data_IF_857063063990
#
_entry.id   IF_857063063990
#
_cell.length_a   1.000
_cell.length_b   1.000
_cell.length_c   1.000
_cell.angle_alpha   90.00
_cell.angle_beta   90.00
_cell.angle_gamma   90.00
#
_symmetry.space_group_name_H-M   'P 1'
#
loop_
_entity.id
_entity.type
_entity.pdbx_description
1 polymer ?
#
# COMPACT_ATOMS: atom_id res chain seq x y z
N UNK A 1 12.25 12.68 20.23
CA UNK A 1 12.28 11.29 21.21
C UNK A 1 12.84 10.32 20.18
N UNK A 2 13.25 9.67 20.78
CA UNK A 2 13.80 7.70 19.39
C UNK A 2 12.38 7.20 19.52
N UNK A 3 10.92 7.73 20.38
CA UNK A 3 10.35 7.24 20.53
C UNK A 3 9.03 8.36 19.84
N UNK A 4 9.32 9.43 19.21
CA UNK A 4 8.75 10.16 18.64
C UNK A 4 8.01 9.44 17.22
N UNK A 5 6.95 9.38 16.89
CA UNK A 5 6.27 8.81 15.59
C UNK A 5 6.42 9.77 14.39
N UNK A 6 6.31 9.11 13.34
CA UNK A 6 6.52 9.58 12.13
C UNK A 6 5.71 8.89 11.43
N UNK A 7 5.07 8.94 10.16
CA UNK A 7 4.95 8.95 8.89
C UNK A 7 5.77 8.01 8.16
N UNK A 8 6.19 7.12 8.01
CA UNK A 8 7.20 6.19 6.91
C UNK A 8 6.89 6.30 5.76
N UNK A 9 5.72 6.46 5.25
CA UNK A 9 5.37 7.09 4.11
C UNK A 9 5.58 5.80 3.17
N UNK A 10 6.00 5.66 2.00
CA UNK A 10 6.50 4.69 0.94
C UNK A 10 7.32 3.56 1.45
N UNK A 11 7.96 4.02 2.56
CA UNK A 11 8.63 2.40 3.24
C UNK A 11 7.89 1.49 3.79
N UNK A 12 6.42 2.54 4.11
CA UNK A 12 5.07 1.20 4.07
C UNK A 12 5.25 -0.30 3.15
N UNK A 13 5.77 0.17 2.03
CA UNK A 13 5.80 -0.70 0.83
C UNK A 13 6.83 -2.25 1.15
N UNK A 14 7.70 -1.98 1.76
CA UNK A 14 8.67 -3.06 2.15
C UNK A 14 7.85 -4.05 3.31
N UNK A 15 7.04 -3.45 4.10
CA UNK A 15 5.89 -4.08 4.78
C UNK A 15 5.05 -4.89 4.10
N UNK A 16 4.28 -4.89 3.38
CA UNK A 16 3.50 -5.24 2.19
C UNK A 16 4.01 -6.48 1.54
N UNK A 17 5.32 -5.85 0.83
CA UNK A 17 6.02 -6.92 -0.17
C UNK A 17 6.27 -8.13 0.99
N UNK A 18 6.74 -7.98 2.26
CA UNK A 18 6.85 -9.38 3.21
C UNK A 18 6.41 -9.79 3.56
N UNK A 19 5.18 -9.16 3.76
CA UNK A 19 3.80 -9.67 4.27
C UNK A 19 3.14 -11.15 2.56
N UNK A 20 3.43 -10.51 1.35
CA UNK A 20 3.60 -11.27 0.20
C UNK A 20 4.61 -12.56 0.19
N UNK A 21 5.82 -11.99 0.75
CA UNK A 21 7.07 -12.81 0.68
C UNK A 21 7.09 -14.34 1.37
N UNK A 22 6.18 -13.91 3.16
CA UNK A 22 5.67 -15.04 3.80
C UNK A 22 4.53 -15.54 3.06
N UNK A 23 3.09 -15.09 2.45
CA UNK A 23 2.46 -16.09 2.14
C UNK A 23 2.92 -16.72 0.80
N UNK A 24 4.25 -16.48 -0.05
CA UNK A 24 4.54 -16.85 -1.07
C UNK A 24 5.39 -18.89 0.12
N UNK A 25 5.87 -18.13 0.86
CA UNK A 25 6.71 -18.92 1.49
C UNK A 25 5.92 -20.17 2.60
N UNK A 26 4.83 -19.75 2.90
CA UNK A 26 3.30 -20.40 3.00
C UNK A 26 2.72 -21.11 1.50
N UNK A 27 3.56 -21.51 0.71
CA UNK A 27 2.43 -21.79 -0.51
C UNK A 27 1.26 -21.28 -0.66
N UNK A 28 0.82 -20.22 -0.59
CA UNK A 28 -0.37 -19.67 -0.43
C UNK A 28 -0.71 -18.63 -2.29
N UNK A 29 0.98 -18.00 -2.25
CA UNK A 29 1.02 -17.34 -3.17
C UNK A 29 2.24 -17.69 -4.31
N UNK A 30 2.40 -17.43 -5.31
CA UNK A 30 3.59 -17.40 -6.22
C UNK A 30 4.01 -16.46 -7.26
N UNK A 31 5.04 -15.56 -6.87
CA UNK A 31 5.56 -14.65 -7.72
C UNK A 31 5.13 -14.40 -9.08
N UNK A 32 5.36 -15.78 -9.44
CA UNK A 32 5.01 -15.50 -11.35
C UNK A 32 3.73 -16.55 -11.83
N UNK A 33 3.08 -16.67 -11.00
CA UNK A 33 1.50 -17.00 -11.27
C UNK A 33 0.68 -16.01 -11.29
N UNK A 34 0.10 -15.72 -12.63
CA UNK A 34 -1.18 -14.96 -13.22
C UNK A 34 -2.15 -14.50 -12.21
N UNK A 35 -2.42 -13.03 -11.62
CA UNK A 35 -3.29 -12.55 -10.80
C UNK A 35 -4.56 -13.71 -10.86
N UNK A 36 -5.15 -13.78 -11.95
CA UNK A 36 -6.31 -13.78 -13.01
C UNK A 36 -6.70 -15.48 -12.44
N UNK A 37 -5.54 -16.32 -11.90
CA UNK A 37 -5.15 -17.36 -11.81
C UNK A 37 -5.81 -18.16 -10.17
N UNK A 38 -5.89 -16.73 -9.34
CA UNK A 38 -5.93 -16.71 -7.95
C UNK A 38 -7.52 -15.49 -8.11
N UNK A 39 -7.57 -14.83 -8.49
CA UNK A 39 -8.61 -14.12 -8.50
C UNK A 39 -9.51 -14.05 -10.23
N UNK A 40 -10.10 -14.84 -10.44
CA UNK A 40 -10.63 -15.17 -11.75
C UNK A 40 -11.51 -13.66 -11.94
N UNK A 41 -11.77 -12.87 -10.92
CA UNK A 41 -12.22 -11.36 -11.31
C UNK A 41 -11.24 -10.06 -11.53
N UNK A 42 -10.22 -10.54 -11.46
CA UNK A 42 -8.99 -9.56 -11.73
C UNK A 42 -9.28 -8.84 -13.38
N UNK A 43 -9.62 -7.58 -13.40
CA UNK A 43 -9.30 -6.94 -15.10
C UNK A 43 -8.41 -6.17 -14.70
N UNK A 44 -7.37 -5.75 -15.96
CA UNK A 44 -6.91 -4.62 -16.04
C UNK A 44 -7.56 -4.00 -17.38
N UNK A 45 -7.23 -2.74 -17.75
CA UNK A 45 -7.59 -2.33 -18.82
C UNK A 45 -7.49 -3.12 -19.91
N UNK A 46 -6.33 -3.35 -19.94
CA UNK A 46 -5.67 -4.15 -21.25
C UNK A 46 -5.80 -5.80 -21.28
N UNK A 47 -5.98 -6.38 -22.04
CA UNK A 47 -6.50 -7.69 -21.59
C UNK A 47 -5.64 -8.82 -21.79
N UNK A 48 -4.21 -8.37 -22.42
CA UNK A 48 -3.04 -9.14 -22.47
C UNK A 48 -2.41 -8.71 -20.75
N UNK A 49 -2.13 -7.81 -20.80
CA UNK A 49 -2.34 -7.73 -19.12
C UNK A 49 -3.06 -8.27 -18.23
N UNK A 50 -4.03 -7.76 -18.13
CA UNK A 50 -5.16 -8.97 -17.57
C UNK A 50 -4.82 -10.55 -17.56
N UNK A 51 -4.34 -11.32 -18.05
CA UNK A 51 -3.87 -12.43 -18.54
C UNK A 51 -2.75 -12.47 -17.99
N UNK A 52 -1.74 -12.20 -18.05
CA UNK A 52 -0.12 -12.24 -18.00
C UNK A 52 0.23 -11.60 -16.38
N UNK A 53 -0.69 -10.10 -15.95
CA UNK A 53 0.13 -9.47 -14.74
C UNK A 53 0.19 -10.96 -13.06
N UNK A 54 1.53 -10.68 -12.91
CA UNK A 54 1.55 -11.33 -11.38
C UNK A 54 1.92 -10.14 -10.28
N UNK A 55 2.32 -11.07 -9.30
CA UNK A 55 3.01 -10.01 -7.84
C UNK A 55 3.86 -9.58 -8.57
N UNK A 56 4.49 -10.33 -9.29
CA UNK A 56 6.16 -9.73 -9.65
C UNK A 56 6.52 -8.30 -10.38
N UNK A 57 5.24 -8.56 -11.50
CA UNK A 57 4.96 -7.18 -12.09
C UNK A 57 4.16 -6.16 -11.15
N UNK A 58 3.01 -6.36 -10.34
CA UNK A 58 2.76 -5.48 -9.42
C UNK A 58 4.26 -4.91 -8.91
N UNK A 59 4.85 -5.46 -7.61
CA UNK A 59 5.80 -5.38 -6.71
C UNK A 59 6.70 -4.50 -7.63
N UNK A 60 7.30 -4.99 -8.78
CA UNK A 60 8.52 -4.09 -8.96
C UNK A 60 7.89 -2.94 -10.32
N UNK A 61 6.52 -2.46 -10.07
CA UNK A 61 5.89 -1.11 -10.52
C UNK A 61 5.86 -1.29 -12.57
N UNK A 62 5.70 -2.99 -13.01
CA UNK A 62 6.31 -2.74 -14.22
C UNK A 62 4.56 -3.18 -15.27
N UNK A 63 3.43 -2.70 -14.07
CA UNK A 63 1.85 -3.11 -14.63
C UNK A 63 1.71 -2.03 -15.71
N UNK A 64 2.55 -0.89 -16.35
CA UNK A 64 2.24 -0.05 -17.11
C UNK A 64 1.29 1.01 -16.92
N UNK A 65 0.51 1.00 -15.91
CA UNK A 65 -0.31 2.15 -15.26
C UNK A 65 0.18 3.54 -14.54
N UNK A 66 -0.40 4.63 -14.75
CA UNK A 66 0.27 5.83 -14.17
C UNK A 66 -0.37 5.61 -13.35
N UNK A 67 0.60 6.74 -12.03
CA UNK A 67 0.01 6.89 -10.82
C UNK A 67 -0.88 7.63 -11.02
N UNK A 68 -1.76 6.87 -9.69
CA UNK A 68 -3.28 7.75 -10.20
C UNK A 68 -3.67 7.94 -8.43
N UNK A 69 -3.30 8.38 -8.29
CA UNK A 69 -3.11 9.02 -6.52
C UNK A 69 -4.41 9.46 -5.56
N UNK A 70 -5.03 9.98 -6.68
CA UNK A 70 -6.32 11.13 -6.80
C UNK A 70 -7.24 9.85 -6.10
N UNK A 71 -7.75 8.56 -6.63
CA UNK A 71 -8.54 7.23 -6.63
C UNK A 71 -8.33 7.41 -4.94
N UNK A 72 -7.58 7.70 -4.59
CA UNK A 72 -7.51 7.51 -2.88
C UNK A 72 -8.04 8.43 -2.02
N UNK A 73 -8.27 8.86 -2.67
CA UNK A 73 -9.57 10.86 -2.02
C UNK A 73 -11.16 9.94 -2.68
N UNK A 74 -11.04 9.80 -3.90
CA UNK A 74 -12.61 9.34 -4.11
C UNK A 74 -13.44 8.12 -3.64
N UNK A 75 -12.58 7.13 -3.41
CA UNK A 75 -12.44 5.57 -3.40
C UNK A 75 -12.87 5.45 -1.91
N UNK A 76 -14.04 4.59 -1.85
CA UNK A 76 -14.67 4.03 -0.03
C UNK A 76 -13.37 3.18 0.36
N UNK A 77 -13.58 2.14 -0.44
CA UNK A 77 -12.35 0.90 0.08
C UNK A 77 -11.49 0.24 -1.17
N UNK A 78 -10.83 -0.39 -0.92
CA UNK A 78 -9.82 -1.20 -1.48
C UNK A 78 -10.62 -2.00 -3.01
N UNK A 79 -11.80 -2.83 -2.02
CA UNK A 79 -12.51 -3.63 -2.79
C UNK A 79 -13.15 -2.80 -4.62
N UNK A 80 -13.92 -1.39 -4.18
CA UNK A 80 -14.25 -0.69 -5.01
C UNK A 80 -12.88 -0.22 -5.85
N UNK A 81 -11.43 -0.17 -5.34
CA UNK A 81 -10.33 0.33 -6.37
C UNK A 81 -10.06 -0.66 -7.15
N UNK A 82 -10.10 -2.65 -6.59
CA UNK A 82 -9.56 -2.94 -7.35
C UNK A 82 -10.33 -3.63 -8.78
N UNK A 83 -11.78 -3.21 -8.70
CA UNK A 83 -13.34 -2.99 -9.54
C UNK A 83 -12.79 -1.71 -10.65
N UNK A 84 -11.99 -1.01 -9.89
CA UNK A 84 -11.95 0.40 -10.90
C UNK A 84 -10.76 0.72 -11.72
N UNK A 85 -9.54 -0.59 -11.05
CA UNK A 85 -8.52 -1.14 -11.89
C UNK A 85 -8.81 -1.51 -13.47
N UNK A 86 -10.16 -1.91 -13.95
CA UNK A 86 -10.34 -1.90 -15.55
C UNK A 86 -10.45 -0.98 -16.51
N UNK A 87 -10.45 0.27 -15.58
CA UNK A 87 -10.81 1.34 -16.40
C UNK A 87 -9.50 2.30 -16.20
N UNK A 88 -8.28 1.78 -15.91
CA UNK A 88 -7.41 2.87 -15.81
C UNK A 88 -6.78 2.49 -17.02
N UNK A 89 -6.49 3.34 -18.15
CA UNK A 89 -5.54 3.32 -19.20
C UNK A 89 -4.28 3.42 -18.74
N UNK A 90 -3.22 2.09 -19.37
CA UNK A 90 -2.00 2.58 -19.21
C UNK A 90 -1.23 3.73 -20.02
N UNK A 91 0.20 4.26 -19.41
CA UNK A 91 0.33 4.81 -19.76
C UNK A 91 1.67 4.26 -20.57
N UNK A 92 2.18 3.47 -20.44
CA UNK A 92 3.09 2.89 -20.88
C UNK A 92 2.61 0.62 -21.49
N UNK A 93 3.30 0.40 -22.84
CA UNK A 93 2.99 -1.01 -22.34
C UNK A 93 3.54 -1.71 -21.32
N UNK A 94 2.51 -3.02 -21.22
CA UNK A 94 2.80 -3.87 -20.28
C UNK A 94 3.91 -4.36 -19.80
N UNK A 95 5.17 -4.35 -18.87
CA UNK A 95 6.20 -4.66 -18.35
C UNK A 95 7.74 -3.75 -19.37
N UNK A 96 6.71 -2.84 -20.33
CA UNK A 96 8.21 -2.11 -20.80
C UNK A 96 9.10 -1.33 -19.84
N UNK A 97 8.67 -0.75 -18.97
CA UNK A 97 9.05 0.09 -18.25
C UNK A 97 8.81 0.19 -16.94
N UNK A 98 9.17 1.01 -15.51
CA UNK A 98 8.88 1.12 -14.55
C UNK A 98 8.10 1.89 -14.37
N UNK A 99 7.14 2.32 -13.89
CA UNK A 99 6.20 3.41 -13.68
C UNK A 99 5.78 3.25 -11.98
N UNK A 100 7.05 4.34 -11.09
CA UNK A 100 5.83 3.93 -9.58
C UNK A 100 4.47 4.17 -9.36
N UNK A 101 4.07 3.47 -8.88
CA UNK A 101 2.62 3.51 -8.46
C UNK A 101 1.80 2.96 -7.12
N UNK A 102 1.36 3.69 -6.37
CA UNK A 102 0.89 3.59 -5.30
C UNK A 102 -0.39 2.55 -4.96
N UNK A 103 -1.27 3.01 -5.91
CA UNK A 103 -2.57 2.16 -6.47
C UNK A 103 -1.97 0.79 -6.45
N UNK A 104 -1.46 0.36 -7.18
CA UNK A 104 -1.00 -1.40 -7.66
C UNK A 104 -0.72 -1.64 -6.49
N UNK A 105 0.34 -1.21 -5.48
CA UNK A 105 0.76 -1.47 -3.93
C UNK A 105 -0.45 -1.92 -2.93
N UNK A 106 -1.46 -0.78 -3.10
CA UNK A 106 -2.60 -0.99 -2.24
C UNK A 106 -3.31 -2.08 -2.74
N UNK A 107 -3.44 -2.38 -3.76
CA UNK A 107 -4.42 -3.32 -4.67
C UNK A 107 -2.72 -4.83 -3.81
N UNK A 108 -2.25 -5.09 -3.90
CA UNK A 108 -1.13 -5.68 -3.55
C UNK A 108 -1.65 -6.15 -1.91
N UNK A 109 -2.06 -5.58 -1.17
CA UNK A 109 -2.33 -5.16 0.38
C UNK A 109 -4.02 -6.31 -0.19
N UNK A 110 -4.19 -5.68 -0.93
CA UNK A 110 -6.48 -6.46 -0.72
C UNK A 110 -6.07 -7.71 -1.42
N UNK A 111 -4.80 -8.09 -2.38
CA UNK A 111 -4.89 -9.51 -2.48
C UNK A 111 -4.32 -10.39 -0.84
N UNK A 112 -3.47 -9.64 -0.25
CA UNK A 112 -3.42 -10.53 1.13
C UNK A 112 -4.53 -10.33 1.56
N UNK A 113 -5.29 -9.12 1.69
CA UNK A 113 -6.46 -9.57 2.55
C UNK A 113 -7.77 -10.82 2.11
N UNK A 114 -7.55 -10.75 0.95
CA UNK A 114 -8.12 -11.84 -0.27
C UNK A 114 -7.88 -12.93 0.32
N UNK A 115 -6.85 -13.57 -0.34
CA UNK A 115 -5.74 -14.83 0.26
C UNK A 115 -6.02 -15.17 1.74
N UNK A 116 -6.11 -14.44 2.58
CA UNK A 116 -6.11 -14.62 4.54
C UNK A 116 -7.06 -14.39 4.55
N UNK A 117 -8.16 -13.43 4.62
CA UNK A 117 -9.43 -13.34 5.56
C UNK A 117 -9.55 -12.33 6.11
N UNK A 118 -7.71 -12.18 6.51
CA UNK A 118 -7.51 -10.84 7.97
C UNK A 118 -7.19 -9.54 6.58
N UNK A 119 -7.56 -8.08 7.13
CA UNK A 119 -7.06 -6.81 7.19
C UNK A 119 -5.50 -6.97 6.51
N UNK A 120 -5.32 -6.02 5.76
CA UNK A 120 -3.63 -5.83 5.74
C UNK A 120 -3.28 -5.29 6.80
N UNK A 121 -3.99 -4.47 7.65
CA UNK A 121 -3.57 -3.68 8.56
C UNK A 121 -2.77 -4.66 10.06
N UNK A 122 -4.27 -5.82 10.39
CA UNK A 122 -3.93 -6.95 11.24
C UNK A 122 -2.89 -8.26 10.87
N UNK A 123 -2.87 -8.21 9.39
CA UNK A 123 -1.61 -9.19 9.07
C UNK A 123 0.28 -8.25 9.11
N UNK A 124 -0.02 -6.64 9.23
CA UNK A 124 1.17 -6.16 9.42
C UNK A 124 1.22 -6.33 10.91
N UNK A 125 0.22 -5.64 11.69
CA UNK A 125 0.21 -5.96 13.25
C UNK A 125 0.85 -7.39 13.98
N UNK A 126 -0.20 -8.48 13.23
CA UNK A 126 0.08 -9.60 14.03
C UNK A 126 1.49 -10.24 13.16
N UNK A 127 2.02 -10.17 12.40
CA UNK A 127 3.06 -11.39 12.01
C UNK A 127 4.17 -10.29 11.35
N UNK A 128 4.32 -8.60 11.60
CA UNK A 128 5.69 -7.59 11.83
C UNK A 128 5.47 -7.25 13.33
N UNK A 129 4.99 -6.57 13.45
CA UNK A 129 5.07 -5.26 14.34
C UNK A 129 4.95 -6.10 15.81
N UNK A 130 4.18 -6.97 16.16
CA UNK A 130 4.16 -7.84 17.37
C UNK A 130 5.79 -8.72 17.84
N UNK A 131 5.54 -9.89 16.77
CA UNK A 131 7.26 -10.32 16.64
C UNK A 131 8.55 -9.67 16.43
N UNK A 132 8.57 -8.37 16.15
CA UNK A 132 9.44 -7.78 16.34
C UNK A 132 9.91 -6.48 17.43
N UNK A 133 8.70 -6.78 17.76
CA UNK A 133 8.77 -5.75 19.16
C UNK A 133 8.52 -4.26 18.69
N UNK A 134 7.72 -3.92 17.65
CA UNK A 134 7.30 -2.35 17.27
C UNK A 134 6.15 -2.18 17.83
N UNK A 135 6.56 -1.41 19.40
CA UNK A 135 4.83 -1.19 20.25
C UNK A 135 4.90 0.85 19.67
N UNK A 136 5.71 0.66 19.24
CA UNK A 136 5.45 2.76 19.07
C UNK A 136 5.10 2.89 17.60
N UNK A 137 4.52 1.28 16.62
CA UNK A 137 3.97 1.93 15.78
C UNK A 137 2.88 1.06 15.24
N UNK A 138 1.96 2.16 14.30
CA UNK A 138 0.80 1.49 13.71
C UNK A 138 0.52 1.95 12.62
N UNK A 139 -0.57 1.92 11.75
CA UNK A 139 -1.26 1.82 10.26
C UNK A 139 -2.08 2.42 9.76
N UNK A 140 -2.08 3.52 10.99
CA UNK A 140 -3.40 4.50 11.21
C UNK A 140 -3.39 5.94 11.32
N UNK A 141 -3.32 7.02 10.52
CA UNK A 141 -3.23 8.65 11.14
C UNK A 141 -4.07 8.74 12.24
N UNK A 142 -5.22 8.38 12.29
CA UNK A 142 -6.41 8.32 13.52
C UNK A 142 -5.65 7.41 14.97
N UNK A 143 -4.71 6.57 14.70
CA UNK A 143 -3.68 5.90 15.97
C UNK A 143 -2.34 6.56 16.45
N UNK A 144 -1.82 7.49 15.12
CA UNK A 144 -0.91 8.56 15.10
C UNK A 144 -1.21 9.58 15.91
N UNK A 145 -2.32 10.33 15.52
CA UNK A 145 -2.40 11.30 16.38
C UNK A 145 -2.85 10.99 17.72
N UNK A 146 -3.69 10.12 18.16
CA UNK A 146 -3.73 9.92 19.78
C UNK A 146 -2.35 9.16 20.33
N UNK A 147 -1.08 8.79 19.72
CA UNK A 147 0.28 8.93 19.73
C UNK A 147 0.55 10.01 21.46
N UNK A 148 1.42 9.39 22.20
CA UNK A 148 1.76 10.43 23.72
C UNK A 148 2.90 11.66 22.57
N UNK A 149 3.17 11.04 21.83
CA UNK A 149 4.49 11.82 21.24
C UNK A 149 4.72 11.20 19.67
N UNK A 150 4.22 12.11 18.69
CA UNK A 150 4.50 11.98 17.40
C UNK A 150 4.69 13.27 16.70
N UNK A 151 5.30 13.35 15.36
CA UNK A 151 5.90 14.32 14.47
C UNK A 151 4.21 15.44 14.06
N UNK A 152 4.23 16.62 14.72
CA UNK A 152 3.08 17.23 14.49
C UNK A 152 3.46 17.65 12.18
N UNK A 153 2.45 18.06 11.53
CA UNK A 153 2.82 18.38 9.89
C UNK A 153 2.77 20.02 9.93
N UNK A 154 3.19 20.13 9.60
CA UNK A 154 3.15 22.02 8.95
C UNK A 154 3.65 22.03 7.65
N UNK A 155 2.94 23.16 7.47
CA UNK A 155 3.03 23.88 5.33
C UNK A 155 3.18 24.70 5.78
N UNK A 156 4.21 25.01 4.80
CA UNK A 156 4.33 26.44 4.28
C UNK A 156 3.72 26.88 3.22
N UNK A 157 2.70 28.14 3.50
CA UNK A 157 2.05 28.66 2.66
C UNK A 157 2.82 29.23 1.89
N UNK A 158 1.79 30.01 0.38
CA UNK A 158 2.76 30.95 -0.63
C UNK A 158 3.03 32.17 -0.24
N UNK A 159 2.41 32.47 0.58
CA UNK A 159 2.47 33.80 1.98
C UNK A 159 3.94 33.77 2.56
N UNK A 160 4.68 32.74 2.56
CA UNK A 160 6.14 31.72 3.38
C UNK A 160 5.61 32.18 4.62
N UNK A 161 3.95 31.73 5.18
CA UNK A 161 3.87 31.78 6.80
C UNK A 161 3.81 30.13 7.00
N UNK A 162 4.07 29.25 7.90
CA UNK A 162 4.47 28.07 8.51
C UNK A 162 3.13 27.98 9.12
N UNK A 163 2.28 26.95 8.78
CA UNK A 163 1.15 26.63 9.37
C UNK A 163 1.32 25.21 9.80
N UNK A 164 0.47 24.96 11.49
CA UNK A 164 0.21 23.73 11.53
C UNK A 164 -0.73 22.98 11.04
N UNK A 165 -0.80 21.95 9.56
CA UNK A 165 -2.25 21.09 9.42
C UNK A 165 -2.59 20.13 9.89
N UNK A 166 -3.15 19.07 9.49
CA UNK A 166 -3.78 17.61 9.99
C UNK A 166 -2.98 16.81 9.30
N UNK A 167 -3.20 15.71 10.13
CA UNK A 167 -2.32 14.17 9.31
C UNK A 167 -2.81 13.95 8.51
N UNK A 168 -2.14 13.46 7.36
CA UNK A 168 -2.94 13.57 6.06
C UNK A 168 -3.05 11.99 6.27
N UNK A 169 -4.89 11.56 5.79
CA UNK A 169 -5.00 10.15 6.37
C UNK A 169 -5.02 9.41 5.15
N UNK A 170 -4.15 8.80 4.81
CA UNK A 170 -4.20 7.92 3.62
C UNK A 170 -4.13 6.06 3.90
N UNK A 171 -5.11 5.80 5.10
CA UNK A 171 -5.18 4.78 5.27
C UNK A 171 -5.85 3.75 4.19
N UNK A 172 -6.64 3.98 3.22
CA UNK A 172 -7.24 3.58 2.23
C UNK A 172 -5.96 2.94 1.11
N UNK A 173 -4.65 3.42 1.01
CA UNK A 173 -3.84 3.31 0.66
C UNK A 173 -2.84 3.05 1.11
N UNK A 174 -3.04 2.33 2.41
CA UNK A 174 -2.00 1.93 3.51
C UNK A 174 -0.81 1.19 3.25
N UNK A 175 -0.89 -0.05 2.53
CA UNK A 175 0.03 -1.06 1.53
C UNK A 175 0.88 -0.08 0.92
N UNK A 176 0.83 0.97 0.53
CA UNK A 176 1.44 2.09 -0.24
C UNK A 176 2.28 3.09 0.88
N UNK A 177 1.20 3.37 2.07
CA UNK A 177 2.23 4.28 2.42
C UNK A 177 1.17 4.91 4.24
N UNK A 178 0.49 4.26 5.13
CA UNK A 178 0.17 4.83 5.95
C UNK A 178 0.83 4.10 7.33
N UNK A 179 1.79 3.31 7.36
CA UNK A 179 2.74 3.26 8.50
C UNK A 179 3.36 4.28 9.24
N UNK A 180 3.11 4.43 10.48
CA UNK A 180 3.67 5.72 11.57
C UNK A 180 4.85 4.53 12.28
N UNK A 181 5.97 5.40 12.36
CA UNK A 181 6.97 4.30 13.18
C UNK A 181 7.99 5.03 13.73
N UNK A 182 8.82 4.83 14.86
CA UNK A 182 10.20 5.86 15.39
C UNK A 182 11.19 4.85 14.80
N UNK A 183 12.52 5.69 15.74
CA UNK A 183 13.68 5.31 15.44
C UNK A 183 14.20 3.90 16.22
N UNK A 184 12.98 3.72 17.65
CA UNK A 184 13.57 2.64 18.34
C UNK A 184 12.80 1.55 17.84
N UNK A 185 11.25 1.18 17.17
CA UNK A 185 11.01 0.34 16.00
C UNK A 185 11.49 -0.04 14.68
#
# INVERSE_FOLDING_TARGET
>A
TPKTQYGIASCSKSFTSTIIAMLVDEGKLDYDVPIIEYFPDFKMYDEFATKECTLRDMLSHRTGLAPHDALWIDTIDRSTLWERLRYLKPMAPFRAQTLYNNTIYTLIGHIAEKITGQTWDDLIKERLFKPLGMTNSNTSADDMVKAPDYAIPYWEGKDGIVRKVDVLNVDLGGPAASINSCVED
#
